data_IF_059627883751
#
_entry.id   IF_059627883751
#
_cell.length_a   1.000
_cell.length_b   1.000
_cell.length_c   1.000
_cell.angle_alpha   90.00
_cell.angle_beta   90.00
_cell.angle_gamma   90.00
#
_symmetry.space_group_name_H-M   'P 1'
#
loop_
_entity.id
_entity.type
_entity.pdbx_description
1 polymer ?
#
# COMPACT_ATOMS: atom_id res chain seq x y z
N UNK A 1 -19.09 55.59 -20.45
CA UNK A 1 -18.37 54.41 -20.71
C UNK A 1 -17.71 53.11 -19.64
N UNK A 2 -18.06 52.04 -19.27
CA UNK A 2 -17.80 51.03 -18.13
C UNK A 2 -16.94 50.07 -18.87
N UNK A 3 -15.70 50.20 -18.62
CA UNK A 3 -14.34 49.29 -19.24
C UNK A 3 -14.86 47.89 -18.46
N UNK A 4 -15.23 46.79 -18.84
CA UNK A 4 -15.16 45.62 -18.49
C UNK A 4 -13.92 45.18 -18.18
N UNK A 5 -13.35 44.67 -17.44
CA UNK A 5 -11.61 44.18 -17.33
C UNK A 5 -12.67 42.29 -17.17
N UNK A 6 -11.80 41.56 -18.42
CA UNK A 6 -11.47 40.45 -18.34
C UNK A 6 -10.29 39.94 -17.66
N UNK A 7 -10.64 39.18 -16.69
CA UNK A 7 -9.97 38.63 -15.54
C UNK A 7 -9.59 36.99 -16.49
N UNK A 8 -8.65 37.15 -17.24
CA UNK A 8 -7.96 35.67 -17.43
C UNK A 8 -7.60 35.07 -16.40
N UNK A 9 -8.17 33.96 -15.90
CA UNK A 9 -7.39 33.39 -15.01
C UNK A 9 -6.51 32.43 -15.71
N UNK A 10 -5.09 32.10 -15.56
CA UNK A 10 -4.43 31.31 -15.37
C UNK A 10 -4.66 29.84 -14.58
N UNK A 11 -5.29 28.92 -15.30
CA UNK A 11 -5.73 27.72 -14.86
C UNK A 11 -3.84 26.94 -14.63
N UNK A 12 -3.24 27.28 -13.36
CA UNK A 12 -2.13 26.36 -13.90
C UNK A 12 -2.37 24.82 -13.25
N UNK A 13 -2.43 24.17 -14.36
CA UNK A 13 -1.95 21.89 -14.61
C UNK A 13 -1.31 22.23 -13.58
N UNK A 14 -1.56 21.93 -12.45
CA UNK A 14 0.07 21.03 -11.05
C UNK A 14 0.00 19.71 -11.81
N UNK A 15 1.65 19.61 -12.29
CA UNK A 15 1.62 18.14 -13.12
C UNK A 15 1.77 16.94 -11.71
N UNK A 16 1.05 15.91 -11.79
CA UNK A 16 0.92 15.05 -10.37
C UNK A 16 2.32 14.65 -11.15
N UNK A 17 2.65 14.43 -9.91
CA UNK A 17 4.24 13.81 -9.19
C UNK A 17 4.14 12.68 -9.08
N UNK A 18 4.77 11.27 -10.05
CA UNK A 18 4.69 9.97 -9.22
C UNK A 18 5.96 9.59 -8.29
N UNK A 19 5.26 9.29 -7.19
CA UNK A 19 6.18 8.56 -6.52
C UNK A 19 6.54 7.32 -6.11
N UNK A 20 7.09 6.38 -6.46
CA UNK A 20 7.49 5.02 -6.26
C UNK A 20 8.19 4.68 -4.86
N UNK A 21 6.99 3.76 -4.24
CA UNK A 21 7.91 3.16 -2.85
C UNK A 21 7.86 1.69 -3.16
N UNK A 22 9.28 1.10 -2.72
CA UNK A 22 9.99 0.29 -3.06
C UNK A 22 10.00 -0.85 -1.27
N UNK A 23 9.54 -1.83 -1.08
CA UNK A 23 9.36 -2.58 0.09
C UNK A 23 10.88 -3.30 -0.75
N UNK A 24 11.52 -4.03 0.42
CA UNK A 24 12.11 -5.27 0.14
C UNK A 24 11.84 -6.34 1.53
N UNK A 25 12.26 -7.57 1.46
CA UNK A 25 11.98 -8.32 2.34
C UNK A 25 13.29 -9.05 3.16
N UNK A 26 14.03 -8.21 2.18
CA UNK A 26 15.49 -8.82 2.96
C UNK A 26 16.21 -7.73 3.41
N UNK A 27 15.74 -6.37 3.10
CA UNK A 27 17.01 -5.02 3.68
C UNK A 27 15.13 -4.43 4.72
N UNK A 28 16.02 -4.13 6.14
CA UNK A 28 14.89 -3.04 6.82
C UNK A 28 14.05 -1.67 6.88
N UNK A 29 14.33 -1.35 5.27
CA UNK A 29 13.79 -0.48 4.91
C UNK A 29 12.53 -0.39 3.56
N UNK A 30 11.81 0.34 4.03
CA UNK A 30 10.84 1.10 2.61
C UNK A 30 11.73 2.17 2.16
N UNK A 31 11.45 2.21 1.08
CA UNK A 31 11.98 3.63 0.04
C UNK A 31 10.65 4.23 -0.79
N UNK A 32 11.16 5.36 -0.42
CA UNK A 32 10.47 6.06 -1.00
C UNK A 32 11.53 6.99 -2.71
N UNK A 33 10.93 6.40 -3.81
CA UNK A 33 11.64 7.23 -5.26
C UNK A 33 11.04 8.30 -5.76
N UNK A 34 11.81 9.20 -5.65
CA UNK A 34 11.25 10.30 -6.77
C UNK A 34 11.62 9.55 -8.36
N UNK A 35 10.80 9.59 -8.70
CA UNK A 35 11.47 8.56 -10.45
C UNK A 35 11.50 9.47 -11.46
N UNK A 36 10.86 11.12 -11.21
CA UNK A 36 11.51 12.66 -11.86
C UNK A 36 13.44 12.82 -11.44
N UNK A 37 13.58 12.08 -10.51
CA UNK A 37 15.09 12.16 -9.69
C UNK A 37 15.50 13.76 -9.04
N UNK A 38 14.20 14.46 -8.91
CA UNK A 38 14.43 16.11 -8.19
C UNK A 38 14.74 15.15 -6.68
N UNK A 39 14.00 14.65 -6.29
CA UNK A 39 14.75 14.17 -4.92
C UNK A 39 15.56 13.02 -4.66
N UNK A 40 16.50 12.82 -3.97
CA UNK A 40 17.07 11.69 -3.51
C UNK A 40 16.44 10.22 -2.87
N UNK A 41 16.83 9.06 -3.33
CA UNK A 41 15.59 8.27 -2.61
C UNK A 41 15.65 8.32 -1.08
N UNK A 42 14.84 7.94 -0.02
CA UNK A 42 14.71 8.17 1.39
C UNK A 42 14.11 6.71 1.80
N UNK A 43 14.58 6.66 3.00
CA UNK A 43 13.49 5.62 3.66
C UNK A 43 12.48 6.16 4.25
N UNK A 44 11.16 5.51 4.04
CA UNK A 44 9.47 5.98 4.49
C UNK A 44 9.92 5.16 5.93
N UNK A 45 9.95 3.88 5.96
CA UNK A 45 9.76 2.89 7.10
C UNK A 45 11.01 2.30 7.27
N UNK A 46 11.52 2.11 8.79
CA UNK A 46 12.78 1.18 9.06
C UNK A 46 12.23 0.31 9.62
N UNK A 47 13.58 -0.31 10.04
CA UNK A 47 13.72 -1.90 10.94
C UNK A 47 12.51 -3.16 10.51
N UNK A 48 12.25 -4.30 11.25
CA UNK A 48 11.00 -5.12 10.90
C UNK A 48 10.14 -4.87 10.90
N UNK A 49 9.27 -3.90 11.02
CA UNK A 49 8.59 -3.56 10.37
C UNK A 49 8.36 -3.41 8.68
N UNK A 50 9.31 -3.07 8.45
CA UNK A 50 9.76 -2.42 6.87
C UNK A 50 9.92 -3.72 5.88
N UNK A 51 10.65 -4.70 6.62
CA UNK A 51 10.00 -6.09 5.43
C UNK A 51 8.87 -6.31 5.03
N UNK A 52 9.03 -6.34 3.68
CA UNK A 52 7.81 -6.26 2.70
C UNK A 52 7.60 -6.92 2.01
N UNK A 53 6.35 -8.11 1.51
CA UNK A 53 6.61 -8.57 0.71
C UNK A 53 5.18 -8.35 -0.22
N UNK A 54 4.77 -7.69 0.01
CA UNK A 54 3.52 -7.20 -0.85
C UNK A 54 2.90 -5.80 -0.12
N UNK A 55 2.54 -4.78 -1.56
CA UNK A 55 2.51 -3.61 -1.08
C UNK A 55 1.39 -2.71 -1.46
N UNK A 56 0.36 -1.47 -1.07
CA UNK A 56 -0.67 -1.28 -1.61
C UNK A 56 -0.72 -0.12 -1.21
N UNK A 57 -1.25 0.98 -1.80
CA UNK A 57 -1.40 2.52 -1.56
C UNK A 57 -2.97 2.78 -1.86
N UNK A 58 -3.75 3.08 -0.97
CA UNK A 58 -5.05 3.78 -0.46
C UNK A 58 -4.74 5.67 -1.09
N UNK A 59 -4.93 5.85 -2.23
CA UNK A 59 -5.36 7.42 -2.24
C UNK A 59 -5.80 7.90 -1.32
N UNK A 60 -6.67 7.81 -0.04
CA UNK A 60 -6.81 8.70 1.06
C UNK A 60 -5.44 8.76 1.73
N UNK A 61 -4.47 8.48 1.52
CA UNK A 61 -3.00 8.82 2.11
C UNK A 61 -2.31 7.53 3.55
N UNK A 62 -3.05 6.31 3.00
CA UNK A 62 -2.51 4.69 3.44
C UNK A 62 -1.69 4.09 2.70
N UNK A 63 -0.64 3.92 2.94
CA UNK A 63 -0.04 2.42 2.71
C UNK A 63 -0.02 1.29 3.79
N UNK A 64 -0.30 0.16 2.55
CA UNK A 64 -0.58 -1.09 3.20
C UNK A 64 0.42 -2.04 2.91
N UNK A 65 0.89 -2.87 3.82
CA UNK A 65 1.71 -4.06 3.53
C UNK A 65 1.67 -4.90 4.00
N UNK A 66 2.43 -6.02 3.45
CA UNK A 66 2.35 -7.50 4.38
C UNK A 66 3.87 -7.60 4.25
N UNK A 67 4.27 -7.90 5.83
CA UNK A 67 5.33 -7.90 6.69
C UNK A 67 6.16 -9.12 6.09
N UNK A 68 7.77 -9.41 6.70
CA UNK A 68 8.15 -11.29 6.52
C UNK A 68 7.69 -11.80 7.42
N UNK A 69 6.65 -11.09 8.52
CA UNK A 69 5.61 -12.36 9.39
C UNK A 69 4.31 -12.63 9.23
N UNK A 70 3.86 -12.59 8.06
CA UNK A 70 2.83 -12.23 7.52
C UNK A 70 1.43 -11.64 8.36
N UNK A 71 1.77 -10.31 8.87
CA UNK A 71 0.74 -9.45 9.20
C UNK A 71 0.65 -8.33 8.29
N UNK A 72 -0.38 -7.94 8.58
CA UNK A 72 -1.04 -7.24 7.77
C UNK A 72 -0.27 -5.64 8.38
N UNK A 73 0.39 -4.78 7.53
CA UNK A 73 0.71 -3.34 8.11
C UNK A 73 0.13 -2.61 7.82
N UNK A 74 -0.32 -1.22 8.73
CA UNK A 74 -0.25 0.20 7.66
C UNK A 74 0.23 1.47 8.51
N UNK A 75 0.72 2.55 7.37
CA UNK A 75 0.91 3.61 7.95
C UNK A 75 0.04 4.88 7.10
N UNK A 76 0.16 5.98 7.96
CA UNK A 76 -0.70 7.52 7.23
C UNK A 76 1.04 7.88 6.47
N UNK A 77 0.30 8.55 5.32
CA UNK A 77 1.18 9.08 4.53
C UNK A 77 2.38 9.76 5.16
N UNK A 78 3.47 10.11 5.18
CA UNK A 78 4.00 11.28 5.77
C UNK A 78 5.54 11.95 4.19
N UNK A 79 5.05 12.84 3.71
CA UNK A 79 5.75 12.45 2.21
C UNK A 79 7.06 13.81 3.21
N UNK A 80 6.91 14.14 3.92
CA UNK A 80 8.18 14.86 4.80
C UNK A 80 9.40 13.98 5.38
N UNK A 81 8.54 12.83 5.96
CA UNK A 81 9.45 12.20 6.74
C UNK A 81 9.41 10.56 6.57
N UNK A 82 9.57 9.86 7.93
CA UNK A 82 9.39 8.51 7.96
C UNK A 82 7.98 8.11 8.77
N UNK A 83 7.49 7.00 7.83
CA UNK A 83 6.05 6.71 8.46
C UNK A 83 5.90 5.75 9.95
N UNK A 84 5.40 5.86 10.59
CA UNK A 84 5.42 5.46 11.90
C UNK A 84 4.38 4.22 11.49
N UNK A 85 5.09 2.90 10.92
CA UNK A 85 4.44 1.69 10.65
C UNK A 85 3.28 1.40 12.20
N UNK A 86 1.93 0.54 11.53
CA UNK A 86 0.93 0.10 12.73
C UNK A 86 1.03 -1.36 12.51
N UNK A 87 0.56 -2.16 13.13
CA UNK A 87 0.22 -3.82 12.76
C UNK A 87 -0.97 -3.21 13.23
N UNK A 88 -1.86 -4.47 11.86
CA UNK A 88 -3.12 -4.39 12.21
C UNK A 88 -3.50 -5.81 13.01
N UNK A 89 -2.65 -6.59 12.79
CA UNK A 89 -2.89 -8.02 12.31
C UNK A 89 -2.29 -8.49 11.90
N UNK A 90 -2.45 -10.27 12.46
CA UNK A 90 -1.74 -11.46 11.26
C UNK A 90 -3.05 -11.72 10.01
N UNK A 91 -2.42 -11.94 9.08
CA UNK A 91 -3.53 -12.05 7.82
C UNK A 91 -4.24 -13.36 8.15
N UNK A 92 -5.26 -13.32 8.08
CA UNK A 92 -6.35 -14.60 8.84
C UNK A 92 -7.03 -15.20 7.77
N UNK A 93 -7.02 -16.41 7.50
CA UNK A 93 -8.21 -16.97 6.84
C UNK A 93 -9.50 -18.13 7.83
N UNK A 94 -10.29 -17.77 7.42
CA UNK A 94 -11.09 -18.89 8.32
C UNK A 94 -10.91 -18.20 9.61
N UNK A 95 -10.08 -17.72 10.31
CA UNK A 95 -9.66 -17.28 11.61
C UNK A 95 -8.35 -17.68 12.12
N UNK A 96 -7.39 -18.96 11.33
CA UNK A 96 -6.68 -19.49 11.45
C UNK A 96 -5.53 -18.23 10.62
N UNK A 97 -4.02 -18.23 10.76
CA UNK A 97 -3.28 -17.81 10.64
C UNK A 97 -3.12 -18.31 9.00
N UNK A 98 -2.94 -17.47 8.12
CA UNK A 98 -2.46 -17.23 7.03
C UNK A 98 -0.77 -17.19 6.45
N UNK A 99 -0.64 -18.40 5.65
CA UNK A 99 0.81 -18.57 5.82
C UNK A 99 1.72 -17.84 4.55
N UNK A 100 1.43 -17.46 3.54
CA UNK A 100 1.77 -16.84 2.29
C UNK A 100 0.72 -16.07 1.32
N UNK A 101 1.00 -14.57 1.66
CA UNK A 101 0.15 -13.65 0.46
C UNK A 101 1.71 -12.37 -0.34
N UNK A 102 1.80 -12.79 -1.50
CA UNK A 102 2.83 -12.34 -2.42
C UNK A 102 2.23 -10.95 -3.06
N UNK A 103 0.75 -10.71 -3.21
CA UNK A 103 0.20 -9.61 -4.05
C UNK A 103 -0.67 -8.95 -2.49
N UNK A 104 -0.75 -7.39 -2.50
CA UNK A 104 -1.78 -6.47 -2.08
C UNK A 104 -1.86 -5.82 -3.29
N UNK A 105 -3.27 -5.07 -3.55
CA UNK A 105 -3.66 -4.25 -4.12
C UNK A 105 -4.76 -3.60 -2.94
N UNK A 106 -4.96 -1.89 -3.45
CA UNK A 106 -6.12 -1.77 -3.39
C UNK A 106 -7.28 -0.92 -4.80
N UNK A 107 -8.74 -1.27 -4.29
CA UNK A 107 -9.38 -0.72 -4.94
C UNK A 107 -9.90 0.63 -4.60
N UNK A 108 -10.05 1.96 -5.38
CA UNK A 108 -10.03 2.87 -4.82
C UNK A 108 -11.94 3.08 -5.11
N UNK A 109 -12.49 2.07 -6.50
CA UNK A 109 -13.57 2.40 -6.27
C UNK A 109 -14.74 2.38 -4.97
N UNK A 110 -14.05 0.95 -4.86
CA UNK A 110 -15.21 0.02 -3.43
C UNK A 110 -14.22 0.01 -2.31
N UNK A 111 -13.25 1.31 -2.38
CA UNK A 111 -12.50 1.09 -0.71
C UNK A 111 -11.98 -0.15 -0.11
N UNK A 112 -11.63 -1.13 -1.10
CA UNK A 112 -11.15 -2.71 -0.57
C UNK A 112 -10.01 -2.96 -0.91
N UNK A 113 -9.47 -3.60 0.15
CA UNK A 113 -7.56 -4.08 0.45
C UNK A 113 -7.97 -5.68 -0.24
N UNK A 114 -7.15 -6.24 -1.47
CA UNK A 114 -7.07 -7.41 -1.64
C UNK A 114 -5.81 -8.08 -1.93
N UNK A 115 -5.54 -9.04 -1.68
CA UNK A 115 -4.46 -10.10 -1.77
C UNK A 115 -4.55 -10.90 -2.29
N UNK A 116 -3.32 -11.30 -2.74
CA UNK A 116 -2.96 -12.68 -3.46
C UNK A 116 -1.88 -13.34 -2.67
N UNK A 117 -2.77 -15.10 -2.58
CA UNK A 117 -2.40 -16.18 -1.81
C UNK A 117 -1.29 -16.98 -3.32
N UNK A 118 -0.41 -17.25 -3.42
CA UNK A 118 0.16 -18.09 -4.41
C UNK A 118 0.98 -19.38 -3.38
N UNK A 119 0.27 -20.12 -2.57
CA UNK A 119 0.79 -21.31 -2.22
C UNK A 119 -0.47 -22.13 -1.42
N UNK A 120 -1.20 -23.52 -2.26
CA UNK A 120 -2.40 -23.95 -2.48
C UNK A 120 -2.46 -25.05 -1.09
N UNK A 121 -0.87 -25.14 -0.69
CA UNK A 121 -0.44 -26.67 0.38
C UNK A 121 -1.10 -26.37 1.53
N UNK A 122 -1.50 -24.30 1.86
CA UNK A 122 -1.51 -24.37 3.42
C UNK A 122 -3.03 -23.96 3.07
N UNK A 123 -4.02 -24.42 2.20
CA UNK A 123 -5.15 -24.03 2.16
C UNK A 123 -5.22 -23.25 0.01
N UNK A 124 -6.35 -23.07 -0.07
CA UNK A 124 -6.80 -22.72 -1.33
C UNK A 124 -5.70 -21.42 -1.88
N UNK A 125 -5.38 -21.42 -2.98
CA UNK A 125 -4.84 -20.35 -3.72
C UNK A 125 -5.73 -19.54 -4.66
N UNK A 126 -5.26 -18.18 -4.47
CA UNK A 126 -6.44 -17.22 -5.22
C UNK A 126 -6.69 -15.73 -4.93
N UNK A 127 -7.53 -14.88 -4.43
CA UNK A 127 -7.80 -13.55 -4.41
C UNK A 127 -8.74 -13.53 -3.10
N UNK A 128 -8.17 -13.19 -2.25
CA UNK A 128 -8.65 -12.56 -0.93
C UNK A 128 -9.38 -11.02 -0.73
N UNK A 129 -10.06 -11.09 -0.46
CA UNK A 129 -10.52 -9.44 0.62
C UNK A 129 -9.89 -9.30 1.74
N UNK A 130 -9.23 -8.61 1.79
CA UNK A 130 -8.38 -8.41 3.38
C UNK A 130 -9.24 -7.11 3.84
N UNK A 131 -9.35 -7.34 4.88
CA UNK A 131 -10.08 -6.34 6.22
C UNK A 131 -9.15 -5.81 6.68
N UNK A 132 -9.02 -4.40 6.42
CA UNK A 132 -8.13 -3.54 6.54
C UNK A 132 -7.85 -2.84 8.56
N UNK A 133 -8.77 -3.50 9.02
CA UNK A 133 -9.10 -3.08 10.55
C UNK A 133 -8.91 -4.37 11.25
N UNK A 134 -8.97 -5.90 10.54
CA UNK A 134 -9.15 -6.86 11.75
C UNK A 134 -8.04 -7.76 10.83
N UNK A 135 -7.58 -7.59 9.54
CA UNK A 135 -6.59 -8.64 8.89
C UNK A 135 -7.22 -9.83 8.51
N UNK A 136 -8.30 -10.24 8.93
CA UNK A 136 -9.45 -11.14 8.45
C UNK A 136 -9.49 -11.15 6.54
N UNK A 137 -9.05 -12.21 6.33
CA UNK A 137 -9.27 -12.36 4.85
C UNK A 137 -10.04 -13.53 4.33
N UNK A 138 -10.68 -13.31 3.12
CA UNK A 138 -12.11 -13.75 2.68
C UNK A 138 -11.86 -14.23 0.80
N UNK A 139 -11.55 -15.26 0.80
CA UNK A 139 -11.31 -15.76 -0.14
C UNK A 139 -12.87 -14.96 -1.61
N UNK A 140 -12.12 -14.58 -2.52
CA UNK A 140 -13.06 -13.92 -3.78
C UNK A 140 -12.85 -14.50 -4.66
N UNK A 141 -11.54 -15.41 -5.53
CA UNK A 141 -11.59 -16.16 -6.22
C UNK A 141 -10.74 -17.10 -5.83
N UNK A 142 -10.97 -18.49 -6.45
CA UNK A 142 -9.69 -19.78 -6.43
C UNK A 142 -9.24 -19.70 -7.65
N UNK A 143 -7.49 -19.59 -7.61
CA UNK A 143 -7.08 -19.93 -8.68
C UNK A 143 -7.23 -21.60 -9.10
N UNK A 144 -7.04 -21.42 -10.78
CA UNK A 144 -8.10 -22.76 -11.11
C UNK A 144 -6.86 -24.02 -10.69
#
# INVERSE_FOLDING_TARGET
>A
MRVLALVVGLVSCARAHGQLVVGNDVDSNMWLIDVEGISPARAIVRGTSALSGAIAWDPTGTLYWVNGQQRLMKAANNPAGEMTAVVVGPLTVGGAAAANFAGLAFDRAERRLFAYRNNGALGTEGFYEVNATTAACTLVWAAP
#
